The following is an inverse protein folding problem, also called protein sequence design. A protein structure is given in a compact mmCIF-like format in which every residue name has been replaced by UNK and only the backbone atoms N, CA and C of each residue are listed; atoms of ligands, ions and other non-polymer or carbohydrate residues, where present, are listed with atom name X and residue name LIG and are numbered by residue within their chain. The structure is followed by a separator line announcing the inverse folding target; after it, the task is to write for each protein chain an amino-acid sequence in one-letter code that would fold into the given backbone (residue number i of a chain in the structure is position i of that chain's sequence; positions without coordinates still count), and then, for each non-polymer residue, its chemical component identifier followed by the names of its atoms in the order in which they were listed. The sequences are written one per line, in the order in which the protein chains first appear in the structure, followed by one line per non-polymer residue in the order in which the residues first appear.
data_IF_589959747916
#
_entry.id   IF_589959747916
#
_cell.length_a   1.000
_cell.length_b   1.000
_cell.length_c   1.000
_cell.angle_alpha   90.00
_cell.angle_beta   90.00
_cell.angle_gamma   90.00
#
_symmetry.space_group_name_H-M   'P 1'
#
loop_
_entity.id
_entity.type
_entity.pdbx_description
1 polymer ?
#
# COMPACT_ATOMS: atom_id res chain seq x y z
N UNK A 1 -8.18 -2.47 9.58
CA UNK A 1 -7.67 -0.98 9.05
C UNK A 1 -8.93 0.33 9.15
N UNK A 2 -10.09 0.09 9.15
CA UNK A 2 -11.48 1.02 9.23
C UNK A 2 -11.80 1.88 10.61
N UNK A 3 -10.90 1.65 11.62
CA UNK A 3 -10.89 2.30 12.66
C UNK A 3 -9.56 3.51 12.55
N UNK A 4 -8.76 3.49 11.84
CA UNK A 4 -7.70 4.46 11.90
C UNK A 4 -7.82 5.51 10.91
N UNK A 5 -8.87 5.00 9.83
CA UNK A 5 -9.37 5.86 8.52
C UNK A 5 -10.11 6.56 9.32
N UNK A 6 -10.90 6.29 10.38
CA UNK A 6 -12.21 7.21 10.85
C UNK A 6 -11.51 8.24 11.90
N UNK A 7 -10.05 7.96 12.28
CA UNK A 7 -9.55 8.76 13.61
C UNK A 7 -8.57 9.59 12.24
N UNK A 8 -8.21 9.74 10.93
CA UNK A 8 -7.97 10.68 9.92
C UNK A 8 -8.48 12.10 10.04
N UNK A 9 -7.86 12.60 10.07
CA UNK A 9 -7.96 14.03 9.97
C UNK A 9 -8.38 14.95 8.12
N UNK A 10 -7.84 14.34 8.00
CA UNK A 10 -8.00 14.54 5.82
C UNK A 10 -8.65 13.12 5.41
N UNK A 11 -9.75 13.36 4.38
CA UNK A 11 -10.28 13.27 3.67
C UNK A 11 -9.28 11.65 2.26
N UNK A 12 -8.39 12.42 2.09
CA UNK A 12 -7.68 11.64 1.73
C UNK A 12 -6.40 10.67 2.69
N UNK A 13 -6.38 9.34 2.78
CA UNK A 13 -5.52 8.17 3.51
C UNK A 13 -4.70 7.92 2.69
N UNK A 14 -3.49 7.55 2.92
CA UNK A 14 -2.14 6.33 2.91
C UNK A 14 -2.72 5.50 3.66
N UNK A 15 -2.36 4.47 3.22
CA UNK A 15 -2.52 3.64 4.25
C UNK A 15 -1.26 2.70 3.55
N UNK A 16 -0.47 2.64 4.36
CA UNK A 16 0.52 1.93 4.82
C UNK A 16 1.32 0.89 5.73
N UNK A 17 1.98 -0.45 5.51
CA UNK A 17 2.26 -1.30 6.55
C UNK A 17 3.69 -0.71 6.71
N UNK A 18 4.02 -1.69 8.02
CA UNK A 18 5.05 -0.84 8.71
C UNK A 18 6.36 -1.09 8.22
N UNK A 19 6.43 -2.62 7.54
CA UNK A 19 7.64 -2.84 6.89
C UNK A 19 7.53 -2.69 5.78
N UNK A 20 6.83 -1.83 4.94
CA UNK A 20 6.86 -1.01 3.68
C UNK A 20 7.46 -0.10 3.89
N UNK A 21 8.50 -0.04 2.03
CA UNK A 21 9.79 1.44 2.62
C UNK A 21 8.93 2.20 0.80
N UNK A 22 8.66 3.59 0.98
CA UNK A 22 8.31 3.92 -0.46
C UNK A 22 9.66 4.65 -1.24
N UNK A 23 9.60 4.12 -2.67
CA UNK A 23 10.52 4.62 -3.35
C UNK A 23 10.36 6.37 -3.01
N UNK A 24 11.69 6.72 -4.02
CA UNK A 24 11.60 8.78 -3.87
C UNK A 24 10.26 8.70 -5.51
N UNK A 25 10.26 7.88 -5.87
CA UNK A 25 9.37 8.43 -6.97
C UNK A 25 7.94 8.31 -6.81
N UNK A 26 7.75 7.43 -5.85
CA UNK A 26 6.12 7.42 -5.46
C UNK A 26 5.78 8.89 -4.40
N UNK A 27 6.81 9.21 -3.54
CA UNK A 27 6.70 10.39 -2.37
C UNK A 27 6.95 11.26 -3.57
N UNK A 28 7.38 11.57 -4.78
CA UNK A 28 7.04 12.62 -5.62
C UNK A 28 6.04 12.66 -6.39
N UNK A 29 5.32 11.55 -6.86
CA UNK A 29 4.39 11.53 -7.57
C UNK A 29 3.09 12.24 -6.25
N UNK A 30 3.51 11.72 -5.09
CA UNK A 30 2.03 11.83 -4.18
C UNK A 30 2.33 13.31 -3.91
N UNK A 31 3.39 13.98 -3.60
CA UNK A 31 3.47 15.04 -3.51
C UNK A 31 3.06 16.27 -4.84
N UNK A 32 3.22 16.00 -5.90
CA UNK A 32 2.55 16.47 -7.11
C UNK A 32 1.37 16.28 -7.15
N UNK A 33 0.77 15.22 -6.70
CA UNK A 33 -0.81 15.06 -6.55
C UNK A 33 -1.45 15.88 -5.17
N UNK A 34 -0.86 16.24 -4.41
CA UNK A 34 -1.43 16.82 -3.25
C UNK A 34 -0.85 18.57 -4.02
N UNK A 35 0.33 19.05 -4.50
CA UNK A 35 0.50 20.47 -5.09
C UNK A 35 -0.57 20.73 -6.22
N UNK A 36 -1.04 19.85 -7.10
CA UNK A 36 -2.36 20.13 -7.99
C UNK A 36 -2.95 20.46 -7.60
N UNK A 37 -4.53 20.35 -9.04
CA UNK A 37 -5.87 20.43 -8.59
C UNK A 37 -6.34 19.26 -7.75
N UNK A 38 -7.64 19.20 -6.88
CA UNK A 38 -7.66 18.27 -6.36
C UNK A 38 -8.33 16.98 -6.95
N UNK A 39 -8.58 15.55 -6.79
CA UNK A 39 -8.58 14.52 -7.69
C UNK A 39 -9.92 14.34 -7.20
N UNK A 40 -10.41 13.65 -8.22
CA UNK A 40 -11.94 13.00 -7.91
C UNK A 40 -11.68 12.03 -7.02
N UNK A 41 -12.74 11.96 -6.30
CA UNK A 41 -12.72 11.58 -4.63
C UNK A 41 -13.14 9.91 -5.03
N UNK A 42 -13.56 9.64 -6.04
CA UNK A 42 -14.00 8.26 -6.87
C UNK A 42 -12.79 7.45 -7.49
N UNK A 43 -11.36 8.49 -7.56
CA UNK A 43 -10.02 7.40 -7.97
C UNK A 43 -9.47 7.32 -6.58
N UNK A 44 -8.67 6.20 -6.95
CA UNK A 44 -8.05 5.19 -5.84
C UNK A 44 -7.05 5.33 -6.96
N UNK A 45 -5.34 5.12 -6.07
CA UNK A 45 -3.88 4.92 -6.42
C UNK A 45 -3.48 3.18 -5.94
N UNK A 46 -3.14 2.86 -6.74
CA UNK A 46 -2.17 1.64 -6.97
C UNK A 46 -1.03 1.54 -6.78
N UNK A 47 -0.35 1.29 -5.52
CA UNK A 47 1.20 1.15 -5.76
C UNK A 47 1.77 -0.38 -6.34
N UNK A 48 2.86 -0.38 -6.97
CA UNK A 48 3.50 -1.75 -7.44
C UNK A 48 4.09 -2.20 -5.94
N UNK A 49 4.19 -3.05 -5.53
CA UNK A 49 4.57 -3.48 -4.07
C UNK A 49 5.59 -4.65 -5.04
N UNK A 50 6.62 -4.24 -4.15
CA UNK A 50 7.78 -5.77 -4.33
C UNK A 50 7.78 -6.14 -3.06
N UNK A 51 7.90 -7.67 -3.98
CA UNK A 51 8.15 -8.85 -2.04
C UNK A 51 9.58 -8.48 -1.92
N UNK A 52 10.59 -9.02 -0.58
CA UNK A 52 11.61 -9.21 -0.77
C UNK A 52 11.74 -10.12 0.82
N UNK A 53 12.12 -11.26 0.50
CA UNK A 53 11.93 -12.79 1.57
C UNK A 53 13.66 -12.00 1.74
N UNK A 54 14.13 -12.43 3.12
CA UNK A 54 15.14 -12.35 3.72
C UNK A 54 16.49 -11.18 2.92
N UNK A 55 16.01 -9.85 2.44
CA UNK A 55 16.84 -9.06 1.46
C UNK A 55 16.56 -10.00 -0.04
N UNK A 56 16.02 -10.68 -0.13
CA UNK A 56 16.05 -10.37 -1.76
C UNK A 56 14.35 -10.66 -2.34
N UNK A 57 14.96 -9.87 -3.43
CA UNK A 57 13.74 -9.69 -3.99
C UNK A 57 12.88 -11.28 -4.57
N UNK A 58 11.88 -11.12 -4.37
CA UNK A 58 11.24 -12.50 -5.00
C UNK A 58 10.20 -12.30 -5.61
N UNK A 59 10.48 -13.06 -6.66
CA UNK A 59 8.86 -13.25 -7.97
C UNK A 59 7.37 -13.65 -7.51
N UNK A 60 7.64 -14.32 -6.10
CA UNK A 60 6.46 -15.71 -6.04
C UNK A 60 6.76 -15.47 -4.57
N UNK A 61 5.83 -15.45 -3.66
CA UNK A 61 5.41 -16.15 -2.48
C UNK A 61 4.16 -16.36 -2.11
N UNK A 62 3.85 -17.59 -2.48
CA UNK A 62 2.70 -18.43 -2.30
C UNK A 62 2.03 -17.67 -1.30
N UNK A 63 0.30 -17.52 -1.28
CA UNK A 63 -0.23 -17.45 -2.85
C UNK A 63 -0.01 -15.97 -3.63
N UNK A 64 0.84 -14.98 -3.33
CA UNK A 64 1.09 -13.86 -3.94
C UNK A 64 2.19 -13.68 -4.78
N UNK A 65 1.75 -12.97 -6.14
CA UNK A 65 2.47 -12.85 -7.14
C UNK A 65 3.24 -11.32 -6.84
N UNK A 66 4.69 -10.91 -7.09
CA UNK A 66 5.27 -10.23 -6.83
C UNK A 66 6.23 -9.52 -8.21
N UNK A 67 5.23 -8.25 -8.87
CA UNK A 67 4.86 -7.05 -7.80
C UNK A 67 3.54 -7.86 -7.78
N UNK A 68 2.65 -6.97 -6.92
CA UNK A 68 1.52 -7.05 -6.54
C UNK A 68 0.54 -5.52 -7.08
N UNK A 69 -0.61 -4.97 -6.85
CA UNK A 69 -0.99 -4.14 -6.83
C UNK A 69 -1.78 -3.61 -5.74
N UNK A 70 -1.54 -3.44 -4.48
CA UNK A 70 -3.04 -2.95 -3.91
C UNK A 70 -3.18 -1.28 -3.77
N UNK A 71 -4.60 -1.22 -3.62
CA UNK A 71 -4.57 0.08 -3.49
C UNK A 71 -4.08 0.72 -1.75
N UNK A 72 -3.66 1.96 -2.24
CA UNK A 72 -3.08 2.59 -0.94
C UNK A 72 -3.62 3.69 -0.66
N UNK A 73 -3.62 4.32 -1.26
CA UNK A 73 -4.25 5.71 -1.55
C UNK A 73 -5.86 6.18 -1.90
N UNK A 74 -6.54 6.75 -1.24
CA UNK A 74 -7.94 6.62 -1.75
C UNK A 74 -8.77 7.63 -0.63
N UNK A 75 -9.91 8.20 -1.15
CA UNK A 75 -10.61 9.12 -0.23
C UNK A 75 -11.59 8.22 0.96
N UNK A 76 -11.22 8.43 1.82
CA UNK A 76 -12.05 7.69 2.86
C UNK A 76 -14.00 7.49 3.14
N UNK A 77 -13.67 8.83 2.21
CA UNK A 77 -15.58 8.88 2.22
C UNK A 77 -16.19 8.36 0.89
N UNK A 78 -15.03 7.76 0.32
CA UNK A 78 -15.98 6.81 -1.00
C UNK A 78 -15.30 5.53 -0.94
N UNK A 79 -14.64 5.19 -0.22
CA UNK A 79 -14.20 3.91 -0.52
C UNK A 79 -13.68 3.67 0.94
N UNK A 80 -13.57 2.10 1.54
CA UNK A 80 -12.89 1.42 2.93
C UNK A 80 -12.54 -0.02 2.36
N UNK A 81 -11.94 -0.35 3.72
CA UNK A 81 -11.06 -1.88 3.49
C UNK A 81 -12.66 -2.77 3.67
N UNK A 82 -12.77 -3.58 3.07
CA UNK A 82 -13.58 -4.90 3.16
C UNK A 82 -13.87 -5.24 4.56
N UNK A 83 -14.86 -6.35 5.41
CA UNK A 83 -14.71 -6.00 6.39
C UNK A 83 -14.23 -8.08 6.68
N UNK A 84 -13.09 -8.47 5.64
CA UNK A 84 -12.89 -9.84 5.54
C UNK A 84 -11.54 -9.29 6.49
N UNK A 85 -11.82 -11.61 7.00
CA UNK A 85 -10.89 -11.23 7.94
C UNK A 85 -9.69 -11.20 7.77
N UNK A 86 -8.74 -11.74 6.66
CA UNK A 86 -7.73 -12.15 5.36
C UNK A 86 -8.14 -11.60 3.93
N UNK A 87 -6.99 -11.00 4.34
CA UNK A 87 -6.79 -10.24 2.62
C UNK A 87 -7.95 -8.57 2.28
N UNK A 88 -7.40 -7.71 3.26
CA UNK A 88 -7.95 -6.63 3.60
C UNK A 88 -7.63 -5.86 2.32
N UNK A 89 -8.77 -5.59 1.26
CA UNK A 89 -8.93 -5.10 0.62
C UNK A 89 -10.10 -3.39 0.26
N UNK A 90 -9.69 -2.72 -0.47
CA UNK A 90 -9.83 -0.74 -0.65
C UNK A 90 -11.12 -1.06 -1.65
N UNK A 91 -12.39 -1.29 -1.05
CA UNK A 91 -13.51 -1.65 -1.80
C UNK A 91 -14.28 -0.09 -2.00
N UNK A 92 -15.25 0.26 -2.79
CA UNK A 92 -16.03 1.68 -3.06
C UNK A 92 -15.80 3.01 -4.48
N UNK A 93 -14.32 2.21 -4.83
CA UNK A 93 -13.55 3.62 -5.64
C UNK A 93 -14.28 2.96 -7.01
N UNK A 94 -14.57 3.81 -7.68
CA UNK A 94 -15.03 3.79 -9.50
C UNK A 94 -13.84 3.69 -10.43
N UNK A 95 -12.69 3.97 -10.07
CA UNK A 95 -12.02 4.35 -10.67
C UNK A 95 -10.66 3.93 -10.01
N UNK A 96 -9.29 3.27 -10.82
CA UNK A 96 -8.07 3.23 -9.85
C UNK A 96 -7.30 3.00 -10.33
N UNK A 97 -6.14 4.03 -10.49
CA UNK A 97 -4.73 4.32 -11.29
C UNK A 97 -3.33 3.51 -10.51
N UNK A 98 -2.73 3.53 -11.70
CA UNK A 98 -1.54 3.25 -10.71
C UNK A 98 -0.39 4.34 -10.42
N UNK A 99 0.04 4.29 -9.53
CA UNK A 99 1.32 5.74 -9.28
C UNK A 99 2.52 5.34 -10.10
N UNK A 100 3.38 6.31 -10.29
CA UNK A 100 4.80 5.53 -10.61
C UNK A 100 5.48 5.49 -9.49
N UNK A 101 6.93 4.59 -9.63
CA UNK A 101 7.88 3.89 -8.53
C UNK A 101 7.29 3.01 -8.22
N UNK A 102 8.06 2.55 -6.74
CA UNK A 102 7.27 1.36 -6.16
C UNK A 102 7.26 1.24 -4.67
N UNK A 103 6.70 0.28 -3.93
CA UNK A 103 6.84 0.39 -3.02
C UNK A 103 7.46 -1.24 -2.64
N UNK A 104 8.84 -1.25 -1.28
CA UNK A 104 9.66 -2.62 -1.22
C UNK A 104 8.79 -3.11 0.05
N UNK A 105 8.31 -3.94 0.41
CA UNK A 105 7.53 -4.93 1.50
C UNK A 105 9.25 -5.82 1.68
N UNK A 106 9.56 -5.76 3.02
CA UNK A 106 10.24 -7.03 3.53
C UNK A 106 9.70 -8.00 4.56
N UNK A 107 9.50 -9.08 3.98
CA UNK A 107 8.46 -9.63 4.95
C UNK A 107 9.04 -10.40 5.72
N UNK A 108 10.41 -10.42 5.79
CA UNK A 108 11.57 -10.77 7.10
C UNK A 108 12.88 -10.44 6.90
N UNK A 109 12.93 -9.19 8.32
CA UNK A 109 14.65 -8.34 8.11
C UNK A 109 14.93 -9.12 8.48
N UNK A 110 15.17 -10.23 9.64
CA UNK A 110 15.55 -10.73 10.15
C UNK A 110 15.21 -12.23 11.01
N UNK A 111 15.04 -13.21 10.38
CA UNK A 111 15.62 -14.25 11.12
C UNK A 111 16.44 -14.00 12.26
N UNK A 112 16.19 -13.79 13.27
CA UNK A 112 17.07 -14.22 14.33
C UNK A 112 17.31 -15.87 14.42
N UNK A 113 18.53 -16.11 14.51
CA UNK A 113 18.34 -17.54 14.30
C UNK A 113 18.64 -17.62 15.71
N UNK A 114 17.37 -18.50 15.92
CA UNK A 114 17.02 -19.68 16.98
C UNK A 114 18.00 -20.33 17.05
N UNK A 115 19.37 -20.88 17.25
CA UNK A 115 20.23 -21.98 17.00
C UNK A 115 19.88 -21.81 18.80
N UNK A 116 19.54 -23.36 18.60
CA UNK A 116 19.15 -23.96 19.40
C UNK A 116 20.67 -24.41 19.38
N UNK A 117 21.38 -24.29 20.53
CA UNK A 117 22.63 -24.55 21.22
C UNK A 117 22.25 -24.47 22.34
#
# INVERSE_FOLDING_TARGET
MNYAIGLASHDWVLCMDSDEILDNDVVTAIQALKAGEEPDPTCAWRLPRYWFVLGKQVRTIYPISSPDYPVRLFNRQQARFNDRPVDDQVIGHASSVRLPGFVRHDTFIRCMKCLIS
#
